data_IF_476552108476
#
_entry.id   IF_476552108476
#
_cell.length_a   1.000
_cell.length_b   1.000
_cell.length_c   1.000
_cell.angle_alpha   90.00
_cell.angle_beta   90.00
_cell.angle_gamma   90.00
#
_symmetry.space_group_name_H-M   'P 1'
#
loop_
_entity.id
_entity.type
_entity.pdbx_description
1 polymer ?
#
# COMPACT_ATOMS: atom_id res chain seq x y z
N UNK A 1 -25.05 -7.70 2.13
CA UNK A 1 -24.14 -8.28 3.15
C UNK A 1 -22.86 -8.63 2.60
N UNK A 2 -21.64 -8.19 2.56
CA UNK A 2 -20.59 -8.45 2.15
C UNK A 2 -20.23 -9.72 2.94
N UNK A 3 -20.16 -10.94 2.72
CA UNK A 3 -19.02 -12.14 3.04
C UNK A 3 -17.80 -12.01 3.71
N UNK A 4 -17.39 -11.37 4.36
CA UNK A 4 -16.33 -11.14 5.34
C UNK A 4 -15.39 -12.10 5.79
N UNK A 5 -14.84 -12.67 5.13
CA UNK A 5 -14.53 -14.36 5.68
C UNK A 5 -12.97 -14.10 6.27
N UNK A 6 -12.57 -13.95 7.38
CA UNK A 6 -11.54 -13.68 8.01
C UNK A 6 -11.07 -14.94 8.74
N UNK A 7 -10.03 -15.95 8.19
CA UNK A 7 -9.62 -16.81 8.30
C UNK A 7 -8.09 -16.60 9.39
N UNK A 8 -8.17 -16.41 10.48
CA UNK A 8 -7.19 -15.38 11.38
C UNK A 8 -6.22 -16.58 11.72
N UNK A 9 -4.79 -16.61 11.41
CA UNK A 9 -4.02 -17.40 12.06
C UNK A 9 -2.63 -17.11 12.23
N UNK A 10 -2.57 -16.52 13.45
CA UNK A 10 -2.52 -17.43 14.66
C UNK A 10 -4.20 -16.63 15.26
N UNK A 11 -4.89 -17.76 15.83
CA UNK A 11 -5.95 -17.50 16.55
C UNK A 11 -5.98 -16.17 17.82
N UNK A 12 -4.95 -15.85 18.47
CA UNK A 12 -5.08 -14.52 19.12
C UNK A 12 -5.18 -13.35 18.68
N UNK A 13 -5.05 -13.42 17.38
CA UNK A 13 -5.06 -11.94 16.36
C UNK A 13 -6.35 -11.53 16.29
N UNK A 14 -7.08 -12.16 16.40
CA UNK A 14 -8.42 -12.02 15.96
C UNK A 14 -9.41 -10.81 15.86
N UNK A 15 -9.29 -9.95 17.97
CA UNK A 15 -9.50 -9.05 18.34
C UNK A 15 -8.27 -7.27 18.03
N UNK A 16 -7.02 -8.11 17.41
CA UNK A 16 -6.35 -6.91 16.61
C UNK A 16 -7.23 -6.56 15.46
N UNK A 17 -7.22 -7.43 14.77
CA UNK A 17 -7.66 -7.37 13.61
C UNK A 17 -9.41 -7.21 13.41
N UNK A 18 -10.32 -6.84 14.54
CA UNK A 18 -11.38 -6.29 14.72
C UNK A 18 -11.13 -4.70 15.25
N UNK A 19 -9.90 -4.44 15.16
CA UNK A 19 -9.45 -2.88 15.01
C UNK A 19 -9.18 -2.37 14.04
N UNK A 20 -8.38 -3.11 12.79
CA UNK A 20 -7.93 -3.02 11.70
C UNK A 20 -9.25 -2.44 10.74
N UNK A 21 -10.22 -3.46 10.77
CA UNK A 21 -11.55 -3.63 9.86
C UNK A 21 -12.13 -2.73 9.59
N UNK A 22 -12.38 -1.70 11.33
CA UNK A 22 -13.20 -0.96 11.34
C UNK A 22 -12.40 0.58 10.92
N UNK A 23 -11.09 0.74 11.36
CA UNK A 23 -10.26 1.66 10.35
C UNK A 23 -10.48 1.49 9.23
N UNK A 24 -9.73 0.57 8.16
CA UNK A 24 -10.43 -0.03 6.89
C UNK A 24 -11.21 0.66 6.67
N UNK A 25 -12.70 0.54 7.19
CA UNK A 25 -14.29 0.72 6.90
C UNK A 25 -14.33 2.02 7.01
N UNK A 26 -13.10 2.90 7.31
CA UNK A 26 -13.62 4.39 7.63
C UNK A 26 -13.19 4.70 6.23
N UNK A 27 -11.96 4.50 5.76
CA UNK A 27 -11.21 4.49 4.30
C UNK A 27 -12.04 4.03 3.34
N UNK A 28 -13.33 3.46 3.53
CA UNK A 28 -14.35 2.96 2.65
C UNK A 28 -15.01 4.32 1.77
N UNK A 29 -15.46 4.03 0.49
CA UNK A 29 -16.17 5.36 -0.23
C UNK A 29 -15.21 6.70 -0.31
N UNK A 30 -14.03 6.38 -0.67
CA UNK A 30 -13.10 7.32 -1.01
C UNK A 30 -13.61 8.28 -2.46
N UNK A 31 -13.79 9.38 -2.35
CA UNK A 31 -14.19 9.99 -3.94
C UNK A 31 -13.14 11.45 -3.78
N UNK A 32 -11.75 11.08 -4.67
CA UNK A 32 -11.10 11.68 -5.02
C UNK A 32 -10.73 11.96 -6.41
N UNK A 33 -10.03 13.41 -6.67
CA UNK A 33 -9.90 14.06 -8.10
C UNK A 33 -8.11 13.45 -8.36
N UNK A 34 -7.78 13.15 -9.93
CA UNK A 34 -6.34 12.70 -9.71
C UNK A 34 -6.09 13.28 -10.81
N UNK A 35 -4.87 13.47 -11.20
CA UNK A 35 -4.45 13.85 -12.46
C UNK A 35 -2.80 13.05 -12.47
N UNK A 36 -2.03 12.64 -13.44
CA UNK A 36 -0.41 12.44 -13.79
C UNK A 36 -0.06 11.57 -12.50
N UNK A 37 -0.95 10.36 -12.39
CA UNK A 37 -0.73 9.62 -11.74
C UNK A 37 -0.34 9.92 -10.11
N UNK A 38 -1.34 10.90 -9.35
CA UNK A 38 -1.29 11.54 -8.14
C UNK A 38 -2.57 11.89 -8.07
N UNK A 39 -3.18 11.63 -6.68
CA UNK A 39 -4.62 12.00 -6.08
C UNK A 39 -3.82 13.58 -5.90
N UNK A 40 -5.09 14.99 -6.41
CA UNK A 40 -4.93 15.94 -5.96
C UNK A 40 -5.70 16.70 -5.13
N UNK A 41 -6.87 15.87 -4.87
CA UNK A 41 -7.77 16.41 -4.11
C UNK A 41 -8.55 15.37 -3.17
N UNK A 42 -8.74 14.97 -2.21
CA UNK A 42 -10.12 14.32 -1.47
C UNK A 42 -11.14 15.15 -1.21
N UNK A 43 -12.25 14.79 -2.14
CA UNK A 43 -13.93 15.52 -1.92
C UNK A 43 -14.34 15.56 -1.10
N UNK A 44 -14.25 13.71 -0.47
CA UNK A 44 -15.10 14.00 0.67
C UNK A 44 -14.54 13.83 2.03
N UNK A 45 -13.08 14.36 2.49
CA UNK A 45 -12.14 14.38 3.40
C UNK A 45 -12.95 14.55 4.82
N UNK A 46 -13.86 15.90 5.02
CA UNK A 46 -14.40 16.00 5.90
C UNK A 46 -15.35 14.61 6.53
N UNK A 47 -16.05 13.88 5.47
CA UNK A 47 -16.88 12.72 6.00
C UNK A 47 -15.88 11.84 6.42
N UNK A 48 -14.72 11.60 5.97
CA UNK A 48 -13.89 10.62 6.95
C UNK A 48 -13.01 10.79 8.07
N UNK A 49 -13.28 12.40 8.26
CA UNK A 49 -12.47 13.09 9.59
C UNK A 49 -13.80 12.96 10.36
N UNK A 50 -15.41 12.65 9.98
CA UNK A 50 -16.33 12.75 10.88
C UNK A 50 -16.69 11.39 11.36
N UNK A 51 -16.10 10.41 10.20
CA UNK A 51 -16.52 8.68 10.60
C UNK A 51 -15.30 8.36 11.30
N UNK A 52 -13.70 9.18 11.28
CA UNK A 52 -12.79 8.66 12.49
C UNK A 52 -13.12 9.16 14.05
N UNK A 53 -13.74 10.36 14.03
CA UNK A 53 -14.45 11.11 15.24
C UNK A 53 -15.53 9.80 16.22
N UNK A 54 -16.15 9.62 15.01
CA UNK A 54 -17.45 8.58 15.33
C UNK A 54 -16.46 7.44 15.90
N UNK A 55 -15.44 6.53 15.00
CA UNK A 55 -15.04 5.68 15.51
C UNK A 55 -14.22 5.49 16.58
N UNK A 56 -13.63 6.91 17.37
CA UNK A 56 -13.46 7.12 18.71
C UNK A 56 -14.31 7.01 20.00
N UNK A 57 -15.17 8.07 19.25
CA UNK A 57 -16.36 7.82 20.42
C UNK A 57 -16.99 6.70 20.74
N UNK A 58 -17.43 6.01 19.79
CA UNK A 58 -18.67 5.08 20.12
C UNK A 58 -18.65 3.55 20.00
N UNK A 59 -16.96 3.53 18.54
CA UNK A 59 -17.10 1.93 18.11
C UNK A 59 -15.62 1.24 18.96
N UNK A 60 -15.01 2.17 19.14
CA UNK A 60 -13.36 1.54 18.89
C UNK A 60 -13.50 1.14 21.18
N UNK A 61 -14.25 2.08 22.05
CA UNK A 61 -14.88 1.57 23.21
C UNK A 61 -15.22 0.27 23.27
N UNK A 62 -16.12 -0.71 22.34
CA UNK A 62 -16.27 -1.68 22.22
C UNK A 62 -15.63 -2.68 21.89
N UNK A 63 -14.18 -2.26 21.26
CA UNK A 63 -13.37 -3.32 20.81
C UNK A 63 -11.99 -4.04 22.25
N UNK A 64 -12.16 -5.40 22.40
CA UNK A 64 -11.42 -5.46 23.31
C UNK A 64 -10.14 -5.13 23.29
N UNK A 65 -8.94 -5.39 22.47
CA UNK A 65 -7.87 -5.24 21.87
C UNK A 65 -7.66 -3.71 21.90
N UNK A 66 -8.76 -2.67 21.71
CA UNK A 66 -8.36 -1.38 22.10
C UNK A 66 -8.04 -0.84 23.86
N UNK A 67 -9.38 -1.41 24.14
CA UNK A 67 -9.62 -1.53 25.81
C UNK A 67 -7.91 -1.83 26.38
N UNK A 68 -7.84 -3.05 25.84
CA UNK A 68 -6.51 -3.29 26.53
C UNK A 68 -5.40 -3.03 26.27
N UNK A 69 -5.14 -2.09 25.09
CA UNK A 69 -4.00 -1.56 24.55
C UNK A 69 -4.12 -0.01 25.25
N UNK A 70 -4.91 0.76 25.99
CA UNK A 70 -5.55 1.61 26.35
C UNK A 70 -5.30 1.94 28.01
N UNK A 71 -5.33 0.36 28.62
CA UNK A 71 -4.96 0.23 29.49
C UNK A 71 -3.07 -0.16 29.87
N UNK A 72 -3.16 -1.37 28.99
CA UNK A 72 -1.67 -1.48 29.26
C UNK A 72 -0.55 -0.55 28.80
N UNK A 73 -0.42 0.41 27.33
CA UNK A 73 0.19 1.32 26.94
C UNK A 73 -0.56 2.29 26.45
N UNK A 74 -1.11 3.32 27.12
CA UNK A 74 -1.81 4.61 27.01
C UNK A 74 -0.98 5.57 25.74
N UNK A 75 0.17 5.23 25.98
CA UNK A 75 0.88 6.20 24.84
C UNK A 75 0.98 5.75 23.44
N UNK A 76 0.58 4.49 23.56
CA UNK A 76 0.34 3.52 22.13
C UNK A 76 -1.18 4.31 21.52
N UNK A 77 -1.66 4.17 22.15
CA UNK A 77 -3.56 4.64 21.92
C UNK A 77 -3.24 6.15 21.67
N UNK A 78 -2.79 7.06 22.60
CA UNK A 78 -2.58 8.10 21.98
C UNK A 78 -1.68 8.42 20.31
N UNK A 79 -0.65 7.79 20.43
CA UNK A 79 -0.26 7.85 19.11
C UNK A 79 -1.07 7.60 18.13
N UNK A 80 -1.39 6.52 18.47
CA UNK A 80 -2.76 5.68 17.36
C UNK A 80 -4.02 6.82 16.87
N UNK A 81 -4.57 7.63 17.95
CA UNK A 81 -5.27 8.68 18.38
C UNK A 81 -4.79 9.66 16.90
N UNK A 82 -3.68 10.36 17.60
CA UNK A 82 -3.10 11.51 17.05
C UNK A 82 -2.58 11.35 15.57
N UNK A 83 -2.06 9.74 14.89
CA UNK A 83 -1.50 9.84 13.97
C UNK A 83 -3.25 9.31 12.92
N UNK A 84 -4.45 8.76 13.49
CA UNK A 84 -5.89 8.87 12.78
C UNK A 84 -6.14 10.19 12.35
N UNK A 85 -6.17 11.20 13.74
CA UNK A 85 -6.37 12.43 13.05
C UNK A 85 -5.69 13.24 12.17
N UNK A 86 -4.30 13.21 12.27
CA UNK A 86 -3.17 13.63 11.24
C UNK A 86 -3.67 13.68 9.79
N UNK A 87 -3.95 12.01 9.64
CA UNK A 87 -4.24 11.06 8.50
C UNK A 87 -5.92 11.93 7.83
N UNK A 88 -6.94 11.98 8.45
CA UNK A 88 -7.76 12.38 8.27
C UNK A 88 -8.22 14.03 7.84
N UNK A 89 -7.59 14.51 9.07
CA UNK A 89 -7.60 16.41 8.91
C UNK A 89 -7.02 16.57 7.65
N UNK A 90 -5.80 15.74 6.99
CA UNK A 90 -4.58 16.40 6.36
C UNK A 90 -4.98 16.08 5.06
N UNK A 91 -5.37 16.19 3.98
CA UNK A 91 -5.42 15.99 2.55
C UNK A 91 -4.18 15.61 1.85
N UNK A 92 -3.05 16.03 2.00
CA UNK A 92 -1.92 15.68 1.47
C UNK A 92 -1.10 14.82 2.24
N UNK A 93 -1.11 14.67 3.43
CA UNK A 93 -0.93 13.40 4.43
C UNK A 93 -2.02 12.04 3.95
N UNK A 94 -3.38 12.08 4.22
CA UNK A 94 -4.42 11.17 3.59
C UNK A 94 -4.28 10.79 2.04
N UNK A 95 -3.71 11.26 0.94
CA UNK A 95 -3.58 11.08 -0.27
C UNK A 95 -1.80 10.41 -0.30
N UNK A 96 -1.00 10.95 0.53
CA UNK A 96 0.11 10.05 0.36
C UNK A 96 -0.41 8.33 1.11
N UNK A 97 -0.83 8.40 1.82
CA UNK A 97 -1.54 7.26 2.65
C UNK A 97 -2.11 6.21 1.84
N UNK A 98 -3.26 7.33 1.11
CA UNK A 98 -4.00 5.46 0.11
C UNK A 98 -3.20 6.16 -1.11
N UNK A 99 -2.48 6.61 -1.59
CA UNK A 99 -1.56 6.36 -2.85
C UNK A 99 -0.73 4.92 -2.27
N UNK A 100 0.08 4.73 -1.19
CA UNK A 100 0.48 4.03 -0.81
C UNK A 100 0.01 2.39 -0.66
N UNK A 101 -1.22 2.30 -1.20
CA UNK A 101 -2.04 0.84 -0.93
C UNK A 101 -2.51 0.68 -2.30
N UNK A 102 -1.68 -0.49 -2.60
CA UNK A 102 -1.58 -0.86 -3.94
C UNK A 102 -2.65 -1.25 -4.80
N UNK A 103 -4.31 -1.13 -4.27
CA UNK A 103 -5.48 -0.96 -5.16
C UNK A 103 -5.17 0.45 -5.92
N UNK A 104 -5.35 1.67 -4.91
CA UNK A 104 -4.99 3.06 -5.76
C UNK A 104 -4.03 3.02 -6.11
N UNK A 105 -3.05 3.05 -5.75
CA UNK A 105 -1.50 2.78 -6.86
C UNK A 105 -1.89 2.57 -8.05
N UNK A 106 -2.44 1.07 -8.20
CA UNK A 106 -2.42 0.57 -9.69
C UNK A 106 -3.73 1.63 -10.14
N UNK A 107 -5.17 1.73 -9.81
CA UNK A 107 -5.73 2.36 -10.59
C UNK A 107 -5.41 3.66 -10.79
N UNK A 108 -4.78 4.79 -10.12
CA UNK A 108 -4.00 5.79 -10.42
C UNK A 108 -3.09 6.05 -11.34
N UNK A 109 -2.28 4.59 -11.64
CA UNK A 109 -1.30 4.80 -12.85
C UNK A 109 -2.18 3.99 -13.71
N UNK A 110 -3.25 3.19 -13.91
CA UNK A 110 -3.82 2.87 -15.27
C UNK A 110 -4.56 3.79 -16.03
N UNK A 111 -5.23 4.97 -14.87
CA UNK A 111 -5.56 6.46 -15.52
C UNK A 111 -4.21 7.61 -15.80
N UNK A 112 -2.85 7.17 -15.63
CA UNK A 112 -2.23 7.97 -15.84
C UNK A 112 -2.19 8.12 -17.34
N UNK A 113 -2.40 9.62 -17.63
CA UNK A 113 -2.18 10.25 -19.33
C UNK A 113 -0.98 10.40 -18.94
N UNK A 114 0.10 9.92 -19.82
CA UNK A 114 1.35 10.56 -19.76
C UNK A 114 2.18 9.34 -21.13
N UNK A 115 2.44 10.60 -21.72
CA UNK A 115 3.12 9.83 -23.33
C UNK A 115 4.94 9.48 -23.00
N UNK A 116 4.97 9.72 -21.76
CA UNK A 116 6.24 9.40 -21.25
C UNK A 116 5.63 8.01 -20.91
N UNK A 117 6.64 6.98 -21.34
CA UNK A 117 6.99 6.03 -21.08
C UNK A 117 7.42 5.12 -19.50
N UNK A 118 8.25 6.22 -19.39
CA UNK A 118 9.46 5.98 -18.23
C UNK A 118 9.23 7.40 -16.99
N UNK A 119 9.07 6.88 -15.68
CA UNK A 119 9.15 7.62 -14.69
C UNK A 119 10.05 7.06 -13.21
N UNK A 120 10.36 7.93 -12.42
CA UNK A 120 10.84 7.12 -11.28
C UNK A 120 10.10 7.60 -10.20
N UNK A 121 10.07 6.96 -9.03
CA UNK A 121 9.33 7.07 -8.00
C UNK A 121 10.19 6.79 -6.52
N UNK A 122 9.68 7.29 -5.65
CA UNK A 122 10.66 6.54 -4.23
C UNK A 122 9.48 6.38 -3.39
N UNK A 123 9.99 4.90 -2.71
CA UNK A 123 9.07 4.73 -1.83
C UNK A 123 9.64 4.00 -0.46
N UNK A 124 9.16 3.84 1.30
CA UNK A 124 9.94 2.89 1.76
C UNK A 124 10.09 1.89 1.23
N UNK A 125 11.08 1.46 2.52
CA UNK A 125 11.50 0.01 1.94
C UNK A 125 10.51 -1.15 2.85
N UNK A 126 10.06 -2.14 2.69
CA UNK A 126 9.29 -2.59 3.47
C UNK A 126 9.97 -3.92 4.55
N UNK A 127 11.48 -3.64 4.32
CA UNK A 127 12.66 -4.83 5.10
C UNK A 127 13.03 -3.94 6.06
N UNK A 128 13.49 -2.64 5.66
CA UNK A 128 14.23 -2.11 6.61
C UNK A 128 13.38 -0.81 6.63
N UNK A 129 13.60 -0.19 7.91
CA UNK A 129 13.23 1.07 8.44
C UNK A 129 14.25 2.58 8.34
N UNK A 130 13.55 3.36 7.76
CA UNK A 130 14.51 4.12 7.17
C UNK A 130 14.78 4.19 5.90
N UNK A 131 14.65 3.13 5.51
CA UNK A 131 15.80 3.00 4.11
C UNK A 131 14.42 3.55 2.77
N UNK A 132 14.61 4.42 1.63
CA UNK A 132 14.43 5.45 0.97
C UNK A 132 14.81 4.18 -0.36
N UNK A 133 13.51 3.54 -1.25
CA UNK A 133 14.34 3.04 -2.55
C UNK A 133 13.93 4.04 -3.96
N UNK A 134 15.24 4.43 -4.77
CA UNK A 134 14.20 4.87 -6.15
C UNK A 134 14.24 3.75 -6.73
N UNK A 135 12.95 3.97 -7.25
CA UNK A 135 12.38 3.04 -8.39
C UNK A 135 12.54 3.65 -9.66
N UNK A 136 13.12 3.28 -11.15
CA UNK A 136 12.64 3.35 -12.09
C UNK A 136 11.68 2.60 -12.94
N UNK A 137 10.65 3.18 -13.39
CA UNK A 137 9.48 2.25 -13.88
C UNK A 137 9.54 2.51 -15.63
N UNK A 138 9.41 1.02 -15.82
CA UNK A 138 9.26 1.35 -17.56
C UNK A 138 7.57 0.93 -18.23
N UNK A 139 6.63 1.82 -18.56
CA UNK A 139 5.71 1.51 -19.25
C UNK A 139 5.85 0.91 -20.96
N UNK A 140 5.38 -0.21 -20.66
CA UNK A 140 5.32 -1.00 -22.45
C UNK A 140 3.80 -1.54 -22.42
N UNK A 141 3.49 -1.77 -23.69
CA UNK A 141 2.51 -2.57 -24.42
C UNK A 141 2.79 -3.79 -24.29
N UNK A 142 1.78 -5.03 -24.07
CA UNK A 142 2.40 -6.15 -23.62
C UNK A 142 1.24 -6.85 -25.37
N UNK A 143 0.10 -6.40 -25.24
CA UNK A 143 -0.42 -7.06 -26.30
C UNK A 143 -1.79 -5.50 -26.37
N UNK A 144 -2.12 -5.50 -27.79
CA UNK A 144 -3.16 -4.54 -28.08
C UNK A 144 -3.89 -5.65 -29.39
N UNK A 145 -5.38 -5.25 -29.37
CA UNK A 145 -6.23 -5.70 -29.87
C UNK A 145 -7.32 -4.78 -30.14
N UNK A 146 -8.46 -5.20 -31.21
CA UNK A 146 -9.75 -3.98 -30.78
C UNK A 146 -10.17 -3.77 -30.48
N UNK A 147 -10.20 -4.64 -28.99
CA UNK A 147 -11.23 -4.75 -28.22
C UNK A 147 -10.21 -4.03 -27.05
N UNK A 148 -9.69 -4.05 -26.39
CA UNK A 148 -7.98 -4.24 -25.25
C UNK A 148 -7.01 -4.12 -25.38
N UNK A 149 -6.08 -2.66 -24.49
CA UNK A 149 -4.86 -3.08 -24.43
C UNK A 149 -4.56 -3.23 -23.11
N UNK A 150 -3.15 -4.19 -23.44
CA UNK A 150 -2.26 -5.16 -22.24
C UNK A 150 -1.36 -4.07 -21.95
N UNK A 151 -1.00 -3.00 -20.70
CA UNK A 151 0.02 -2.29 -20.47
C UNK A 151 0.93 -3.57 -19.57
N UNK A 152 1.78 -2.99 -19.22
CA UNK A 152 3.29 -3.65 -18.13
C UNK A 152 3.88 -2.59 -17.81
N UNK A 153 4.28 -2.36 -16.46
CA UNK A 153 4.56 -1.58 -15.58
C UNK A 153 6.16 -2.82 -15.13
N UNK A 154 7.54 -1.97 -15.46
CA UNK A 154 8.46 -3.00 -14.77
C UNK A 154 9.15 -1.63 -14.37
N UNK A 155 9.50 -1.83 -12.45
CA UNK A 155 9.89 -0.68 -12.00
C UNK A 155 11.22 -1.57 -11.68
N UNK A 156 12.55 -1.20 -11.44
CA UNK A 156 14.23 -1.34 -11.35
C UNK A 156 14.54 -0.67 -10.28
N UNK A 157 15.27 -1.10 -9.45
CA UNK A 157 15.47 -0.14 -8.17
C UNK A 157 17.04 0.26 -9.15
N UNK A 158 17.01 2.20 -8.19
CA UNK A 158 18.37 2.75 -8.62
C UNK A 158 19.25 2.69 -8.35
N UNK A 159 20.14 1.54 -7.95
CA UNK A 159 21.27 1.14 -6.97
C UNK A 159 22.43 2.06 -6.55
N UNK A 160 22.64 3.07 -7.45
CA UNK A 160 23.42 4.82 -7.63
C UNK A 160 22.92 5.40 -6.12
N UNK A 161 21.65 5.40 -6.19
CA UNK A 161 20.81 5.74 -4.66
C UNK A 161 20.98 5.11 -3.89
N UNK A 162 20.84 3.93 -3.55
CA UNK A 162 21.02 2.85 -2.62
C UNK A 162 21.83 3.37 -1.74
N UNK A 163 21.59 3.14 -0.27
CA UNK A 163 22.40 2.84 0.68
C UNK A 163 22.69 1.46 1.30
N UNK A 164 23.91 0.83 0.24
CA UNK A 164 23.70 -0.28 0.41
C UNK A 164 24.52 -1.01 1.79
N UNK A 165 25.29 0.12 2.73
CA UNK A 165 25.79 -0.06 3.71
C UNK A 165 25.49 -0.40 4.77
N UNK A 166 24.12 0.89 5.01
CA UNK A 166 23.02 0.82 6.41
C UNK A 166 22.52 -0.48 5.80
N UNK A 167 22.07 -0.89 4.41
CA UNK A 167 21.12 -1.59 4.77
C UNK A 167 21.95 -2.92 4.88
N UNK A 168 23.10 -3.32 4.82
CA UNK A 168 23.53 -4.57 5.39
C UNK A 168 23.69 -4.79 6.86
N UNK A 169 24.27 -3.07 7.35
CA UNK A 169 24.01 -2.83 8.94
C UNK A 169 22.97 -3.26 9.35
N UNK A 170 21.23 -2.80 8.81
CA UNK A 170 20.24 -3.16 9.19
C UNK A 170 19.67 -4.48 9.52
N UNK A 171 20.53 -5.37 8.48
CA UNK A 171 20.37 -6.79 8.23
C UNK A 171 20.82 -7.63 9.42
N UNK A 172 22.12 -7.34 9.45
CA UNK A 172 23.09 -8.13 10.59
C UNK A 172 22.34 -7.79 11.94
N UNK A 173 21.45 -6.74 12.24
CA UNK A 173 21.52 -6.38 13.31
C UNK A 173 19.86 -6.82 13.82
N UNK A 174 19.12 -7.05 12.43
CA UNK A 174 17.53 -6.85 12.56
C UNK A 174 17.33 -8.53 12.48
N UNK A 175 18.35 -9.24 11.21
CA UNK A 175 18.25 -10.18 10.61
C UNK A 175 18.69 -11.38 10.65
N UNK A 176 19.89 -11.16 10.73
CA UNK A 176 20.92 -12.18 10.71
C UNK A 176 21.01 -12.82 12.78
N UNK A 177 20.82 -12.30 13.49
CA UNK A 177 20.37 -12.99 14.91
C UNK A 177 19.68 -14.15 14.60
N UNK A 178 18.32 -13.92 14.04
CA UNK A 178 17.01 -15.02 13.97
C UNK A 178 17.85 -16.05 13.12
N UNK A 179 17.73 -15.08 11.37
CA UNK A 179 17.90 -16.84 10.39
C UNK A 179 19.31 -17.40 10.12
N UNK A 180 20.29 -16.72 10.97
CA UNK A 180 21.96 -17.12 11.03
C UNK A 180 22.71 -17.15 9.71
N UNK A 181 22.11 -16.27 8.66
CA UNK A 181 22.38 -16.45 7.17
C UNK A 181 23.05 -15.00 6.86
N UNK A 182 24.45 -14.76 6.47
CA UNK A 182 25.10 -13.37 6.21
C UNK A 182 24.07 -12.69 4.53
N UNK A 183 24.34 -11.60 4.90
CA UNK A 183 24.05 -10.81 3.69
C UNK A 183 24.56 -10.95 2.56
N UNK A 184 23.57 -10.84 1.74
CA UNK A 184 24.00 -11.26 0.15
C UNK A 184 23.95 -10.10 -1.07
N UNK A 185 23.36 -9.68 -1.17
CA UNK A 185 22.86 -8.55 -2.32
C UNK A 185 21.23 -8.35 -1.58
N UNK A 186 20.74 -7.38 -1.70
CA UNK A 186 19.16 -6.35 -1.59
C UNK A 186 18.80 -6.16 -3.01
N UNK A 187 17.73 -6.65 -3.19
CA UNK A 187 17.17 -6.33 -5.01
C UNK A 187 15.88 -6.29 -4.37
N UNK A 188 15.01 -5.10 -5.42
CA UNK A 188 13.56 -4.34 -5.11
C UNK A 188 12.86 -4.95 -6.97
N UNK A 189 11.82 -5.45 -7.26
CA UNK A 189 11.11 -5.69 -8.30
C UNK A 189 9.89 -4.69 -7.93
N UNK A 190 9.34 -4.48 -8.95
CA UNK A 190 8.34 -3.79 -9.12
C UNK A 190 7.33 -4.02 -10.46
N UNK A 191 6.23 -4.91 -10.33
CA UNK A 191 5.52 -5.09 -11.35
C UNK A 191 4.06 -4.85 -11.13
N UNK A 192 3.53 -3.88 -12.42
CA UNK A 192 2.45 -3.96 -12.13
C UNK A 192 1.70 -4.45 -13.93
N UNK A 193 0.78 -5.18 -13.87
CA UNK A 193 -0.03 -6.19 -15.54
C UNK A 193 -1.60 -4.86 -15.77
N UNK A 194 -1.78 -4.50 -16.44
CA UNK A 194 -3.16 -3.80 -16.43
C UNK A 194 -4.17 -4.21 -18.10
N UNK A 195 -4.93 -4.54 -17.64
CA UNK A 195 -5.68 -4.04 -19.25
C UNK A 195 -6.66 -3.18 -19.48
N UNK A 196 -6.99 -2.67 -20.02
CA UNK A 196 -8.14 -1.95 -20.28
C UNK A 196 -8.96 -2.04 -21.49
N UNK A 197 -10.14 -1.86 -21.89
CA UNK A 197 -11.28 -1.71 -22.54
C UNK A 197 -10.77 -0.34 -23.52
N UNK A 198 -10.84 -0.74 -25.16
CA UNK A 198 -10.15 0.46 -26.25
C UNK A 198 -11.18 1.39 -25.81
N UNK A 199 -12.55 1.39 -26.12
CA UNK A 199 -13.83 1.99 -25.87
C UNK A 199 -14.01 2.86 -25.09
N UNK A 200 -13.74 2.51 -23.75
CA UNK A 200 -14.54 3.21 -22.42
C UNK A 200 -12.85 3.76 -21.55
N UNK A 201 -11.74 2.93 -21.90
CA UNK A 201 -10.74 2.79 -20.79
C UNK A 201 -10.95 2.48 -19.62
N UNK A 202 -12.07 1.50 -19.26
CA UNK A 202 -12.19 0.89 -18.40
C UNK A 202 -11.17 0.08 -18.03
N UNK A 203 -10.71 -0.16 -16.72
CA UNK A 203 -10.03 -1.22 -16.38
C UNK A 203 -10.83 -2.78 -15.80
N UNK A 204 -10.19 -3.12 -16.82
CA UNK A 204 -10.66 -5.29 -17.17
C UNK A 204 -10.02 -6.13 -16.12
N UNK A 205 -8.71 -5.68 -15.90
CA UNK A 205 -8.03 -6.63 -14.82
C UNK A 205 -6.80 -6.65 -14.72
N UNK A 206 -6.48 -6.30 -13.13
CA UNK A 206 -4.90 -6.15 -13.18
C UNK A 206 -4.18 -7.07 -12.09
N UNK A 207 -3.09 -7.03 -12.11
CA UNK A 207 -2.05 -7.69 -11.42
C UNK A 207 -1.09 -6.67 -11.16
N UNK A 208 -0.52 -6.85 -9.59
CA UNK A 208 0.57 -5.68 -9.01
C UNK A 208 1.02 -6.73 -8.06
N UNK A 209 2.72 -6.63 -8.30
CA UNK A 209 3.26 -7.39 -7.45
C UNK A 209 4.31 -6.67 -7.39
N UNK A 210 4.76 -6.11 -5.45
CA UNK A 210 6.23 -5.32 -5.18
C UNK A 210 6.57 -6.54 -4.80
N UNK A 211 8.10 -7.14 -4.50
CA UNK A 211 9.42 -7.72 -4.36
C UNK A 211 9.95 -7.08 -3.69
N UNK A 212 10.45 -7.54 -2.35
CA UNK A 212 11.82 -6.95 -1.83
C UNK A 212 12.37 -7.69 -1.29
N UNK A 213 14.13 -8.12 -1.30
CA UNK A 213 14.32 -9.19 -0.94
C UNK A 213 16.06 -9.28 -0.61
N UNK A 214 16.64 -10.03 0.54
CA UNK A 214 17.90 -10.20 0.36
C UNK A 214 18.05 -11.94 -0.69
N UNK A 215 18.97 -11.62 -1.76
CA UNK A 215 18.89 -13.27 -2.31
C UNK A 215 19.21 -13.99 -1.59
N UNK A 216 18.89 -14.83 -1.65
CA UNK A 216 19.10 -16.29 -1.01
C UNK A 216 18.84 -15.97 0.03
N UNK A 217 18.40 -15.00 0.76
CA UNK A 217 17.66 -15.42 2.28
C UNK A 217 16.79 -14.86 3.09
N UNK A 218 15.75 -13.73 2.38
CA UNK A 218 14.48 -13.37 2.72
C UNK A 218 13.61 -12.24 1.73
N UNK A 219 12.63 -12.69 1.76
CA UNK A 219 12.01 -12.05 0.40
C UNK A 219 10.44 -11.47 1.22
N UNK A 220 9.96 -10.20 0.85
CA UNK A 220 8.30 -9.84 1.57
C UNK A 220 7.81 -9.47 0.10
N UNK A 221 6.66 -9.79 -0.42
CA UNK A 221 5.60 -9.90 -1.07
C UNK A 221 4.64 -9.60 -1.06
N UNK A 222 3.95 -8.23 -1.40
CA UNK A 222 2.91 -7.94 -1.57
C UNK A 222 2.14 -8.01 -2.87
N UNK A 223 1.06 -8.58 -2.70
CA UNK A 223 0.70 -8.76 -4.11
C UNK A 223 -0.91 -8.31 -4.27
N UNK A 224 -1.73 -7.57 -5.26
CA UNK A 224 -2.82 -7.15 -5.18
C UNK A 224 -3.62 -7.45 -6.64
N UNK A 225 -4.52 -8.41 -7.03
CA UNK A 225 -5.61 -8.98 -8.05
C UNK A 225 -6.53 -8.39 -8.02
N UNK A 226 -6.78 -7.85 -9.09
CA UNK A 226 -8.26 -7.16 -9.64
C UNK A 226 -8.72 -7.47 -10.68
N UNK A 227 -10.18 -8.22 -10.83
CA UNK A 227 -10.89 -8.91 -11.80
C UNK A 227 -12.54 -7.57 -11.96
N UNK A 228 -13.10 -7.22 -13.12
CA UNK A 228 -14.67 -6.69 -13.26
C UNK A 228 -14.96 -8.31 -12.98
N UNK A 229 -15.78 -8.30 -12.00
CA UNK A 229 -16.92 -8.84 -12.44
C UNK A 229 -18.00 -8.38 -13.28
N UNK A 230 -18.64 -9.24 -14.04
CA UNK A 230 -19.47 -8.97 -14.66
C UNK A 230 -20.74 -8.93 -14.37
N UNK A 231 -21.90 -8.53 -14.26
CA UNK A 231 -22.88 -8.04 -13.44
C UNK A 231 -24.14 -9.07 -13.99
#
# INVERSE_FOLDING_TARGET
MEDYVTAVQPAGMESAFELIKHIEQIRNDITFAHSEGKINKVINLKELQEKWEFFLDKTSQNISFYNELNNKSPEVINDFVENGRKEFSNEHIFSEVISKNLFYHTLINVYKNNDANEYSFIQQSQLFPNIMLNVNVIKSIVTEDENSTTYRLVGVLDRSKLDEVEIKNLYEQMYQPIIKFSFTEFDYIYRITYQIENSTGQLIKSSASIKEFVKNNYDVITKFELRRVEL
#
